data_IF_868215950601
#
_entry.id   IF_868215950601
#
_cell.length_a   1.000
_cell.length_b   1.000
_cell.length_c   1.000
_cell.angle_alpha   90.00
_cell.angle_beta   90.00
_cell.angle_gamma   90.00
#
_symmetry.space_group_name_H-M   'P 1'
#
loop_
_entity.id
_entity.type
_entity.pdbx_description
1 polymer ?
#
# COMPACT_ATOMS: atom_id res chain seq x y z
N UNK A 1 21.04 7.72 -4.68
CA UNK A 1 19.71 7.56 -5.08
C UNK A 1 19.56 6.12 -4.24
N UNK A 2 18.43 5.86 -4.91
CA UNK A 2 17.63 4.07 -4.86
C UNK A 2 17.01 3.98 -5.96
N UNK A 3 16.46 2.22 -6.37
CA UNK A 3 15.75 2.23 -7.27
C UNK A 3 14.21 2.00 -6.48
N UNK A 4 13.09 2.35 -7.07
CA UNK A 4 11.73 2.18 -6.63
C UNK A 4 11.28 1.61 -7.41
N UNK A 5 11.28 -0.02 -7.32
CA UNK A 5 10.67 -0.63 -7.99
C UNK A 5 9.43 -1.29 -8.25
N UNK A 6 8.38 -0.21 -7.97
CA UNK A 6 7.09 -0.20 -7.98
C UNK A 6 6.52 0.93 -8.93
N UNK A 7 5.41 0.50 -9.95
CA UNK A 7 3.98 1.42 -10.49
C UNK A 7 3.83 2.42 -9.75
N UNK A 8 3.81 2.25 -8.07
CA UNK A 8 3.16 3.35 -7.29
C UNK A 8 3.21 4.64 -7.65
N UNK A 9 2.20 5.61 -8.05
CA UNK A 9 2.39 6.77 -8.23
C UNK A 9 2.27 7.42 -6.70
N UNK A 10 2.09 6.80 -5.58
CA UNK A 10 1.51 7.56 -4.51
C UNK A 10 3.45 7.13 -3.54
N UNK A 11 4.05 5.88 -3.69
CA UNK A 11 4.88 5.90 -3.60
C UNK A 11 6.11 6.60 -3.59
N UNK A 12 6.38 6.81 -4.73
CA UNK A 12 6.66 7.62 -5.74
C UNK A 12 6.72 9.13 -5.44
N UNK A 13 5.48 9.77 -5.23
CA UNK A 13 5.28 11.25 -4.46
C UNK A 13 5.73 11.02 -3.23
N UNK A 14 5.64 9.73 -2.09
CA UNK A 14 6.00 10.30 -1.02
C UNK A 14 7.44 10.20 -1.05
N UNK A 15 8.29 9.39 -1.51
CA UNK A 15 9.63 9.22 -1.70
C UNK A 15 10.09 11.20 -2.19
N UNK A 16 9.32 11.27 -3.10
CA UNK A 16 9.59 12.76 -3.79
C UNK A 16 9.07 14.15 -2.69
N UNK A 17 8.16 13.81 -1.77
CA UNK A 17 8.13 14.78 -1.14
C UNK A 17 8.78 14.93 0.09
N UNK A 18 9.90 13.61 0.71
CA UNK A 18 10.80 13.39 1.18
C UNK A 18 12.30 13.73 1.02
N UNK A 19 12.64 14.11 0.07
CA UNK A 19 13.87 14.62 -0.57
C UNK A 19 14.71 13.57 -0.97
N UNK A 20 13.86 12.12 -1.49
CA UNK A 20 14.67 10.78 -1.63
C UNK A 20 15.08 10.93 -2.81
N UNK A 21 16.32 10.70 -3.33
CA UNK A 21 16.54 10.75 -4.81
C UNK A 21 16.68 9.20 -5.28
N UNK A 22 15.44 8.99 -6.08
CA UNK A 22 14.93 7.67 -6.85
C UNK A 22 15.23 7.72 -8.29
N UNK A 23 15.09 6.79 -8.85
CA UNK A 23 14.94 6.20 -10.29
C UNK A 23 13.53 4.70 -9.64
N UNK A 24 12.73 5.44 -10.75
CA UNK A 24 11.25 4.35 -10.51
C UNK A 24 11.53 3.40 -11.56
N UNK A 25 11.41 2.28 -11.56
CA UNK A 25 11.52 1.23 -12.47
C UNK A 25 9.85 0.31 -12.20
N UNK A 26 9.05 0.38 -13.04
CA UNK A 26 8.01 -0.28 -13.19
C UNK A 26 7.95 -1.30 -13.39
N UNK A 27 7.53 -2.31 -13.06
CA UNK A 27 7.45 -3.96 -13.27
C UNK A 27 6.47 -4.59 -13.24
N UNK A 28 5.21 -5.09 -13.66
CA UNK A 28 4.21 -5.73 -13.03
C UNK A 28 4.38 -6.75 -12.48
N UNK A 29 3.99 -7.14 -11.53
CA UNK A 29 4.65 -8.54 -10.67
C UNK A 29 3.04 -9.61 -10.44
N UNK A 30 3.75 -10.79 -10.43
CA UNK A 30 2.29 -12.04 -10.15
C UNK A 30 2.59 -11.39 -8.54
N UNK A 31 1.30 -11.02 -8.54
CA UNK A 31 1.08 -11.14 -7.04
C UNK A 31 -0.30 -11.99 -6.35
N UNK A 32 -0.09 -13.22 -7.32
CA UNK A 32 -1.12 -14.51 -6.62
C UNK A 32 -0.33 -15.26 -5.25
N UNK A 33 -1.13 -14.78 -4.14
CA UNK A 33 -0.99 -15.08 -2.88
C UNK A 33 -2.49 -15.55 -2.60
N UNK A 34 -2.33 -16.75 -1.02
CA UNK A 34 -3.29 -17.28 -0.75
C UNK A 34 -3.64 -15.65 0.22
N UNK A 35 -4.96 -15.61 0.11
CA UNK A 35 -5.39 -14.28 0.96
C UNK A 35 -5.80 -14.60 2.22
N UNK A 36 -5.43 -16.28 2.63
CA UNK A 36 -6.13 -16.30 3.84
C UNK A 36 -4.72 -16.58 5.01
N UNK A 37 -3.96 -16.31 4.52
CA UNK A 37 -2.68 -15.87 5.17
C UNK A 37 -2.85 -15.02 6.31
N UNK A 38 -2.53 -14.93 7.63
CA UNK A 38 -2.27 -13.24 8.48
C UNK A 38 -2.06 -12.37 7.56
N UNK A 39 -2.53 -11.20 7.76
CA UNK A 39 -2.31 -10.23 6.68
C UNK A 39 -0.51 -9.35 6.66
N UNK A 40 -0.12 -9.82 7.95
CA UNK A 40 1.70 -9.38 7.90
C UNK A 40 2.42 -10.21 7.24
N UNK A 41 1.62 -11.77 7.37
CA UNK A 41 2.11 -12.84 6.19
C UNK A 41 2.27 -12.39 4.75
N UNK A 42 0.94 -12.42 4.57
CA UNK A 42 0.57 -11.96 3.16
C UNK A 42 1.30 -10.66 2.47
N UNK A 43 1.15 -9.62 3.03
CA UNK A 43 1.96 -8.23 2.67
C UNK A 43 3.54 -8.28 2.50
N UNK A 44 4.60 -9.14 3.65
CA UNK A 44 5.55 -9.26 3.51
C UNK A 44 5.84 -10.85 1.94
N UNK A 45 4.69 -11.37 2.05
CA UNK A 45 4.96 -12.76 1.06
C UNK A 45 5.06 -12.07 -0.07
N UNK A 46 4.31 -11.15 -0.41
CA UNK A 46 4.64 -9.94 -1.76
C UNK A 46 5.37 -8.89 -2.12
N UNK A 47 5.91 -8.91 -0.87
CA UNK A 47 7.46 -8.20 -0.93
C UNK A 47 8.56 -9.05 -0.97
N UNK A 48 8.41 -10.03 -0.55
CA UNK A 48 9.32 -11.38 -1.45
C UNK A 48 9.56 -11.58 -2.53
N UNK A 49 8.17 -12.35 -2.85
CA UNK A 49 8.05 -12.39 -4.49
C UNK A 49 8.44 -11.29 -5.49
N UNK A 50 7.87 -10.05 -4.99
CA UNK A 50 8.47 -8.77 -6.12
C UNK A 50 9.77 -8.77 -6.03
N UNK A 51 10.44 -9.21 -4.84
CA UNK A 51 12.10 -8.75 -4.91
C UNK A 51 13.19 -10.01 -6.12
N UNK A 52 12.43 -11.21 -5.14
CA UNK A 52 12.85 -12.32 -5.88
C UNK A 52 12.07 -12.29 -7.81
N UNK A 53 11.22 -11.72 -8.52
CA UNK A 53 10.90 -11.67 -9.77
C UNK A 53 11.55 -10.21 -10.82
N UNK A 54 11.80 -9.43 -9.74
CA UNK A 54 12.93 -8.16 -10.05
C UNK A 54 14.17 -8.46 -10.69
N UNK A 55 14.87 -9.25 -9.68
CA UNK A 55 15.89 -9.72 -9.61
C UNK A 55 16.23 -11.03 -10.60
N UNK A 56 15.27 -11.48 -11.00
CA UNK A 56 14.97 -12.54 -11.59
C UNK A 56 15.29 -11.84 -13.14
N UNK A 57 14.45 -10.62 -13.13
CA UNK A 57 14.15 -10.29 -14.86
C UNK A 57 15.78 -9.28 -14.88
N UNK A 58 15.93 -8.42 -14.32
CA UNK A 58 16.86 -7.05 -14.11
C UNK A 58 19.09 -7.89 -13.47
N UNK A 59 18.53 -8.81 -12.56
CA UNK A 59 19.84 -9.54 -12.77
C UNK A 59 20.84 -8.28 -11.41
N UNK A 60 21.89 -8.52 -11.10
CA UNK A 60 22.61 -7.09 -10.46
C UNK A 60 22.51 -5.87 -11.43
N UNK A 61 21.85 -5.70 -11.99
CA UNK A 61 21.68 -4.39 -12.96
C UNK A 61 21.44 -3.40 -11.66
N UNK A 62 20.82 -3.06 -10.62
CA UNK A 62 20.51 -2.93 -9.35
C UNK A 62 20.79 -3.20 -8.28
N UNK A 63 21.22 -2.66 -7.35
CA UNK A 63 22.20 -3.03 -6.01
C UNK A 63 21.64 -1.97 -4.96
N UNK A 64 20.58 -1.29 -4.75
CA UNK A 64 19.57 -0.37 -3.81
C UNK A 64 18.41 -0.12 -4.08
N UNK A 65 17.29 -1.19 -3.94
CA UNK A 65 16.65 -1.48 -4.52
C UNK A 65 15.12 -1.64 -3.09
N UNK A 66 13.93 -0.92 -3.81
CA UNK A 66 12.79 -0.49 -2.62
C UNK A 66 11.54 -1.77 -3.23
N UNK A 67 10.97 -2.38 -2.59
CA UNK A 67 9.90 -2.68 -3.17
C UNK A 67 9.37 -2.03 -1.92
N UNK A 68 8.05 -2.65 -2.14
CA UNK A 68 6.54 -2.13 -0.94
C UNK A 68 5.59 -2.91 -1.20
N UNK A 69 4.48 -3.33 -0.90
CA UNK A 69 3.26 -3.70 -0.80
C UNK A 69 2.57 -3.00 0.33
N UNK A 70 0.89 -3.13 -0.19
CA UNK A 70 0.07 -2.68 0.73
C UNK A 70 -1.19 -3.15 0.67
N UNK A 71 -1.60 -3.94 1.71
CA UNK A 71 -3.21 -4.61 1.69
C UNK A 71 -4.07 -3.27 3.26
N UNK A 72 -5.29 -3.57 2.77
CA UNK A 72 -6.33 -2.98 3.33
C UNK A 72 -6.49 -3.83 4.17
N UNK A 73 -7.24 -3.60 5.48
CA UNK A 73 -7.23 -4.77 5.91
C UNK A 73 -8.69 -4.80 7.03
N UNK A 74 -9.84 -4.78 7.18
CA UNK A 74 -11.08 -4.14 7.64
C UNK A 74 -12.05 -5.77 8.07
N UNK A 75 -12.18 -5.97 9.33
CA UNK A 75 -13.27 -7.06 9.64
C UNK A 75 -11.95 -8.30 9.78
N UNK A 76 -11.27 -8.04 9.83
CA UNK A 76 -10.09 -9.45 9.45
C UNK A 76 -9.90 -10.15 8.08
N UNK A 77 -10.68 -9.14 7.10
CA UNK A 77 -10.61 -9.59 5.59
C UNK A 77 -9.72 -8.54 5.02
N UNK A 78 -8.71 -9.05 4.09
CA UNK A 78 -7.83 -8.77 3.58
C UNK A 78 -8.43 -7.82 1.82
N UNK A 79 -8.59 -6.56 2.05
CA UNK A 79 -9.10 -6.21 0.89
C UNK A 79 -8.08 -5.71 -0.36
N UNK A 80 -8.02 -6.59 -1.83
CA UNK A 80 -7.06 -6.15 -2.27
C UNK A 80 -7.82 -4.97 -3.52
N UNK A 81 -7.56 -4.53 -4.52
CA UNK A 81 -7.48 -3.49 -5.31
C UNK A 81 -9.41 -4.65 -5.81
N UNK A 82 -10.26 -3.22 -5.62
CA UNK A 82 -11.15 -3.86 -6.58
C UNK A 82 -11.36 -3.81 -7.96
N UNK A 83 -12.17 -5.01 -8.44
CA UNK A 83 -12.20 -5.38 -10.24
C UNK A 83 -13.10 -4.46 -10.74
N UNK A 84 -13.79 -3.95 -10.05
CA UNK A 84 -15.55 -2.98 -10.55
C UNK A 84 -16.29 -2.85 -9.27
N UNK A 85 -16.64 -1.85 -9.72
CA UNK A 85 -17.71 -0.97 -8.90
C UNK A 85 -18.62 -1.55 -7.87
N UNK A 86 -18.72 -2.71 -8.19
CA UNK A 86 -19.82 -3.50 -7.14
C UNK A 86 -18.78 -3.81 -6.09
N UNK A 87 -17.48 -4.13 -6.42
CA UNK A 87 -16.85 -4.62 -5.49
C UNK A 87 -15.86 -3.19 -4.44
N UNK A 88 -15.27 -2.69 -5.34
CA UNK A 88 -15.77 -1.40 -5.01
C UNK A 88 -16.43 -0.79 -3.97
N UNK A 89 -17.49 -0.58 -3.80
CA UNK A 89 -18.80 -0.56 -2.90
C UNK A 89 -19.10 -1.42 -2.57
N UNK A 90 -18.41 -2.93 -2.38
CA UNK A 90 -18.66 -3.88 -0.88
C UNK A 90 -17.39 -3.18 0.37
N UNK A 91 -16.09 -3.04 -0.29
CA UNK A 91 -14.82 -2.77 0.17
C UNK A 91 -15.14 -1.52 0.90
N UNK A 92 -15.90 -0.48 0.37
CA UNK A 92 -16.03 0.63 1.31
C UNK A 92 -17.31 0.70 1.92
N UNK A 93 -18.33 -0.17 1.87
CA UNK A 93 -19.25 -0.21 2.96
C UNK A 93 -18.93 -1.28 4.13
N UNK A 94 -17.78 -2.29 4.00
CA UNK A 94 -16.99 -2.79 4.91
C UNK A 94 -16.29 -1.75 5.64
N UNK A 95 -15.41 -0.83 5.31
CA UNK A 95 -14.93 -0.22 5.94
C UNK A 95 -15.89 0.93 6.81
N UNK A 96 -17.27 1.37 6.05
CA UNK A 96 -17.81 2.27 6.66
C UNK A 96 -18.06 1.99 8.41
N UNK A 97 -17.91 2.74 9.39
CA UNK A 97 -18.37 2.80 10.70
C UNK A 97 -17.36 1.61 11.15
N UNK A 98 -16.18 0.86 10.58
CA UNK A 98 -15.24 0.17 10.96
C UNK A 98 -13.84 0.32 11.53
N UNK A 99 -13.37 -0.24 12.27
CA UNK A 99 -11.68 -0.20 12.35
C UNK A 99 -11.20 -0.73 11.00
N UNK A 100 -10.35 -0.09 10.17
CA UNK A 100 -9.42 -0.16 8.93
C UNK A 100 -8.14 -0.19 9.21
N UNK A 101 -7.37 -1.23 9.06
CA UNK A 101 -5.42 -0.83 8.96
C UNK A 101 -5.16 -1.10 7.96
N UNK A 102 -4.18 -0.59 6.99
CA UNK A 102 -3.30 -0.61 6.49
C UNK A 102 -2.47 -1.34 6.77
N UNK A 103 -1.81 -2.33 5.93
CA UNK A 103 -0.50 -2.84 6.74
C UNK A 103 0.51 -2.87 5.13
N UNK A 104 1.58 -1.96 4.94
CA UNK A 104 2.26 -1.66 4.81
C UNK A 104 4.01 -2.50 4.66
N UNK A 105 3.86 -3.36 4.39
CA UNK A 105 5.38 -4.37 3.93
C UNK A 105 6.73 -3.69 2.88
N UNK A 106 7.33 -3.37 3.41
CA UNK A 106 8.71 -2.95 2.69
C UNK A 106 9.98 -4.06 2.89
N UNK A 107 10.56 -4.20 1.84
CA UNK A 107 11.93 -5.08 0.89
C UNK A 107 12.73 -4.13 1.03
N UNK A 108 13.74 -3.69 1.33
CA UNK A 108 14.78 -2.94 0.83
C UNK A 108 16.27 -3.50 0.48
N UNK A 109 16.72 -3.94 0.16
CA UNK A 109 17.95 -4.61 -0.32
C UNK A 109 18.94 -3.88 -1.29
N UNK A 110 20.38 -3.82 0.03
CA UNK A 110 21.44 -3.26 -0.79
C UNK A 110 22.15 -4.50 -1.34
N UNK A 111 23.58 -4.14 -1.61
CA UNK A 111 24.53 -5.09 -1.21
C UNK A 111 25.24 -5.51 -0.56
N UNK A 112 25.00 -4.84 1.16
CA UNK A 112 25.47 -4.84 2.14
C UNK A 112 24.01 -5.60 3.35
N UNK A 113 23.07 -5.31 2.94
CA UNK A 113 22.20 -5.42 4.00
C UNK A 113 20.38 -5.97 3.24
N UNK A 114 19.94 -6.32 3.95
CA UNK A 114 18.25 -6.69 3.29
C UNK A 114 17.58 -6.34 4.83
N UNK A 115 16.90 -5.46 4.34
CA UNK A 115 15.42 -5.19 5.45
C UNK A 115 14.72 -4.99 5.26
N UNK A 116 13.50 -6.14 6.42
CA UNK A 116 12.50 -6.54 6.31
C UNK A 116 11.63 -5.74 6.51
N UNK A 117 10.35 -5.00 6.29
CA UNK A 117 9.50 -4.35 7.37
C UNK A 117 8.34 -3.94 7.06
N UNK A 118 7.16 -4.04 8.11
CA UNK A 118 6.12 -4.44 8.53
C UNK A 118 5.51 -2.77 8.64
N UNK A 119 4.71 -1.59 8.67
CA UNK A 119 4.37 -0.43 9.39
C UNK A 119 2.68 -0.91 9.48
N UNK A 120 2.33 -0.52 10.46
CA UNK A 120 0.52 -0.43 10.32
C UNK A 120 0.06 0.86 10.57
N UNK A 121 -0.74 1.39 9.95
CA UNK A 121 -1.87 2.66 9.67
C UNK A 121 -3.02 2.28 10.28
N UNK A 122 -3.73 2.27 11.40
CA UNK A 122 -5.41 2.40 11.64
C UNK A 122 -6.11 3.55 11.59
N UNK A 123 -7.04 3.26 11.25
CA UNK A 123 -8.82 4.55 10.88
C UNK A 123 -9.37 4.09 11.53
N UNK A 124 -9.92 4.13 12.61
CA UNK A 124 -11.96 4.44 12.82
C UNK A 124 -12.49 5.24 12.03
N UNK A 125 -13.35 4.50 11.46
CA UNK A 125 -14.26 5.40 10.41
C UNK A 125 -15.28 5.91 11.24
N UNK A 126 -15.79 7.02 11.19
CA UNK A 126 -17.69 7.66 10.82
C UNK A 126 -18.87 6.46 9.77
N UNK A 127 -19.66 6.61 9.87
CA UNK A 127 -20.29 6.03 8.65
C UNK A 127 -20.81 6.60 7.91
N UNK A 128 -19.58 6.71 6.76
CA UNK A 128 -19.98 6.64 4.81
C UNK A 128 -21.08 7.43 4.85
N UNK A 129 -21.61 8.24 4.22
CA UNK A 129 -22.53 8.87 3.54
C UNK A 129 -22.78 8.41 2.56
N UNK A 130 -23.86 7.98 1.93
CA UNK A 130 -24.11 7.16 0.87
C UNK A 130 -24.22 7.83 -0.06
N UNK A 131 -24.45 9.17 -0.52
CA UNK A 131 -24.46 10.11 -1.67
C UNK A 131 -22.90 10.56 -1.72
N UNK A 132 -22.03 10.32 -0.50
CA UNK A 132 -20.49 10.72 -0.88
C UNK A 132 -19.88 9.70 -1.21
N UNK A 133 -20.31 8.72 -1.15
CA UNK A 133 -20.04 7.06 -1.78
C UNK A 133 -20.03 7.24 -2.71
N UNK A 134 -21.47 7.13 -3.80
CA UNK A 134 -21.85 7.27 -4.88
C UNK A 134 -20.99 8.06 -5.62
N UNK A 135 -20.52 9.31 -5.41
CA UNK A 135 -19.74 10.70 -6.06
C UNK A 135 -18.42 10.05 -5.82
N UNK A 136 -17.76 9.25 -4.93
CA UNK A 136 -16.31 8.72 -4.99
C UNK A 136 -16.62 7.60 -6.26
N UNK A 137 -17.45 6.52 -5.40
CA UNK A 137 -17.45 5.56 -6.89
C UNK A 137 -17.43 6.03 -8.12
N UNK A 138 -18.56 7.15 -9.00
CA UNK A 138 -18.54 8.04 -9.96
C UNK A 138 -17.04 8.55 -10.77
N UNK A 139 -16.48 8.97 -9.32
CA UNK A 139 -15.17 9.72 -9.40
C UNK A 139 -14.07 8.81 -10.60
N UNK A 140 -14.39 7.54 -10.34
CA UNK A 140 -13.09 6.15 -10.23
C UNK A 140 -11.76 6.40 -9.60
N UNK A 141 -11.45 7.32 -8.63
CA UNK A 141 -10.54 7.53 -8.20
C UNK A 141 -10.41 6.69 -7.09
N UNK A 142 -11.15 5.28 -6.90
CA UNK A 142 -10.87 4.44 -6.03
C UNK A 142 -9.94 3.57 -7.18
N UNK A 143 -9.79 3.20 -8.47
CA UNK A 143 -9.36 2.25 -9.51
C UNK A 143 -7.78 2.51 -8.98
N UNK A 144 -7.13 0.82 -8.70
CA UNK A 144 -5.90 0.45 -8.40
C UNK A 144 -5.66 0.90 -7.34
N UNK A 145 -6.54 1.38 -6.14
CA UNK A 145 -6.13 1.61 -4.60
C UNK A 145 -6.41 0.15 -4.04
N UNK A 146 -5.70 -0.52 -3.01
CA UNK A 146 -6.37 -1.96 -1.67
C UNK A 146 -7.45 -0.92 -0.84
N UNK A 147 -8.65 -1.77 -0.84
CA UNK A 147 -9.75 -1.70 -0.39
C UNK A 147 -10.49 -0.36 -0.89
N UNK A 148 -10.01 0.02 -2.17
CA UNK A 148 -10.90 1.06 -2.73
C UNK A 148 -10.45 2.53 -2.13
N UNK A 149 -9.49 2.25 -0.97
CA UNK A 149 -9.49 3.46 0.22
C UNK A 149 -8.46 4.20 -0.48
N UNK A 150 -8.83 6.20 -0.17
CA UNK A 150 -7.91 7.34 -0.24
C UNK A 150 -7.84 7.82 0.60
N UNK A 151 -6.84 7.41 1.79
CA UNK A 151 -6.83 8.48 3.39
C UNK A 151 -7.24 9.40 2.91
N UNK A 152 -6.21 10.38 2.06
CA UNK A 152 -6.37 11.88 1.75
C UNK A 152 -7.53 12.40 0.96
N UNK A 153 -8.38 11.26 0.31
CA UNK A 153 -10.05 12.06 -0.33
C UNK A 153 -10.91 11.69 0.62
N UNK A 154 -11.54 10.48 -0.45
CA UNK A 154 -12.99 10.30 0.50
C UNK A 154 -12.65 9.95 1.73
N UNK A 155 -11.73 8.73 2.47
CA UNK A 155 -11.92 8.82 3.65
C UNK A 155 -11.30 9.81 4.40
N UNK A 156 -10.83 10.63 3.94
CA UNK A 156 -10.55 11.82 4.67
C UNK A 156 -11.36 12.23 5.69
N UNK A 157 -12.32 12.78 5.90
CA UNK A 157 -13.72 13.74 6.78
C UNK A 157 -14.18 13.05 7.24
N UNK A 158 -14.44 11.03 6.95
CA UNK A 158 -14.86 10.36 7.78
C UNK A 158 -13.69 9.47 9.26
N UNK A 159 -12.80 10.24 9.13
CA UNK A 159 -11.72 9.24 9.93
C UNK A 159 -12.45 10.27 11.46
N UNK A 160 -12.23 9.29 12.56
CA UNK A 160 -12.41 9.68 13.85
C UNK A 160 -11.33 9.39 14.40
N UNK A 161 -10.40 8.33 14.54
CA UNK A 161 -9.58 7.71 15.15
C UNK A 161 -8.43 7.42 14.13
N UNK A 162 -6.92 7.90 14.35
CA UNK A 162 -5.84 7.50 13.36
C UNK A 162 -4.68 7.43 14.77
N UNK A 163 -4.51 6.06 13.96
CA UNK A 163 -3.11 5.80 15.36
C UNK A 163 -2.26 4.74 13.44
N UNK A 164 -0.80 5.51 13.92
CA UNK A 164 0.23 5.22 12.91
C UNK A 164 0.27 6.71 12.00
N UNK A 165 1.37 6.09 10.90
CA UNK A 165 1.84 7.69 10.17
C UNK A 165 0.96 6.87 8.88
N UNK A 166 0.59 8.72 8.09
CA UNK A 166 -0.05 8.75 6.90
C UNK A 166 0.69 7.89 5.92
N UNK A 167 2.02 8.22 5.76
CA UNK A 167 2.81 7.57 4.60
C UNK A 167 2.64 6.07 4.33
N UNK A 168 2.19 5.29 5.76
CA UNK A 168 1.99 4.16 5.62
C UNK A 168 1.08 3.76 5.01
N UNK A 169 -0.15 4.53 5.45
CA UNK A 169 -0.97 4.32 4.69
C UNK A 169 -1.63 4.57 3.06
N UNK A 170 -0.66 5.30 2.86
CA UNK A 170 -0.29 5.56 1.41
C UNK A 170 0.30 4.72 0.45
N UNK A 171 1.03 3.92 1.59
CA UNK A 171 1.87 2.89 0.81
C UNK A 171 3.44 2.68 1.09
N UNK A 172 4.07 3.61 1.45
CA UNK A 172 5.36 3.54 2.28
C UNK A 172 5.76 4.18 3.55
N UNK A 173 6.38 3.65 4.45
CA UNK A 173 7.08 3.84 6.00
C UNK A 173 8.36 4.65 5.18
N UNK A 174 8.33 5.73 5.09
CA UNK A 174 9.25 6.66 5.11
C UNK A 174 10.07 7.10 5.83
N UNK A 175 9.72 7.35 7.03
CA UNK A 175 10.40 7.30 8.37
C UNK A 175 11.40 6.12 8.61
N UNK A 176 10.89 4.84 8.76
CA UNK A 176 11.97 4.07 9.17
C UNK A 176 12.64 3.52 7.36
N UNK A 177 12.41 3.82 6.94
CA UNK A 177 13.20 3.69 5.60
C UNK A 177 14.23 4.63 5.07
N UNK A 178 14.13 5.99 6.13
CA UNK A 178 15.01 6.93 5.91
C UNK A 178 16.34 6.19 7.41
N UNK A 179 15.97 5.64 7.75
CA UNK A 179 17.10 5.41 9.00
C UNK A 179 18.73 4.81 8.20
N UNK A 180 17.86 3.84 6.95
CA UNK A 180 18.41 2.70 5.83
C UNK A 180 19.15 3.32 4.89
N UNK A 181 18.77 4.71 4.67
CA UNK A 181 19.27 5.22 3.15
C UNK A 181 20.60 5.99 3.19
#
# INVERSE_FOLDING_TARGET
MIVLASSSASRALILKEHGVEFIQVCMEYDENFDSNLPPAKYAMSITNSKAKQFFDKFKNQYDRVLFADSSVVCQGVILGKAKDEIEARYMLKLQSNSLTSVYTAMKFITQNMIIDMLSIASYKFKKFDNDDLDRYIASNLWQGKAGAMMIEGFNKKYIEVQKGNKPTAMGLDIINLKAFL
#
